data_IF_388323027132
#
_entry.id   IF_388323027132
#
_cell.length_a   1.000
_cell.length_b   1.000
_cell.length_c   1.000
_cell.angle_alpha   90.00
_cell.angle_beta   90.00
_cell.angle_gamma   90.00
#
_symmetry.space_group_name_H-M   'P 1'
#
loop_
_entity.id
_entity.type
_entity.pdbx_description
1 polymer ?
#
# COMPACT_ATOMS: atom_id res chain seq x y z
N UNK A 1 -11.32 10.28 6.07
CA UNK A 1 -12.06 11.12 5.76
C UNK A 1 -10.62 11.62 4.65
N UNK A 2 -10.93 12.02 3.45
CA UNK A 2 -9.91 12.48 2.29
C UNK A 2 -9.24 13.77 2.53
N UNK A 3 -8.67 13.98 1.61
CA UNK A 3 -8.44 15.43 1.14
C UNK A 3 -9.23 16.42 0.22
N UNK A 4 -9.44 17.58 0.56
CA UNK A 4 -9.74 18.28 -0.80
C UNK A 4 -10.07 18.01 -1.93
N UNK A 5 -10.83 17.47 -2.83
CA UNK A 5 -10.64 17.33 -4.31
C UNK A 5 -9.73 18.16 -5.26
N UNK A 6 -8.71 17.44 -5.62
CA UNK A 6 -7.73 18.49 -6.98
C UNK A 6 -8.20 18.51 -8.17
N UNK A 7 -7.93 19.05 -8.99
CA UNK A 7 -7.78 18.87 -10.60
C UNK A 7 -6.87 17.97 -10.90
N UNK A 8 -7.18 17.08 -11.85
CA UNK A 8 -6.14 15.92 -12.25
C UNK A 8 -5.30 17.19 -13.81
N UNK A 9 -4.08 16.92 -13.21
CA UNK A 9 -2.81 17.13 -14.38
C UNK A 9 -2.37 16.69 -15.13
N UNK A 10 -1.93 15.29 -14.48
CA UNK A 10 -0.74 14.41 -15.26
C UNK A 10 -0.84 13.28 -14.21
N UNK A 11 -0.32 11.72 -15.02
CA UNK A 11 -0.52 10.58 -14.30
C UNK A 11 0.72 10.77 -13.27
N UNK A 12 1.84 11.26 -13.79
CA UNK A 12 3.24 11.42 -12.92
C UNK A 12 3.15 12.58 -11.68
N UNK A 13 2.13 13.54 -11.89
CA UNK A 13 1.87 14.70 -10.77
C UNK A 13 0.69 14.15 -9.82
N UNK A 14 0.08 13.36 -10.59
CA UNK A 14 -1.14 12.61 -9.43
C UNK A 14 -0.43 11.69 -8.51
N UNK A 15 0.46 10.52 -9.27
CA UNK A 15 1.65 9.78 -8.32
C UNK A 15 1.90 10.37 -7.33
N UNK A 16 3.09 11.33 -7.94
CA UNK A 16 3.74 12.53 -6.87
C UNK A 16 3.45 13.11 -5.28
N UNK A 17 1.42 13.93 -6.03
CA UNK A 17 0.95 13.91 -5.15
C UNK A 17 0.29 13.35 -3.80
N UNK A 18 0.34 11.87 -4.26
CA UNK A 18 -0.47 11.14 -3.22
C UNK A 18 0.47 10.22 -2.81
N UNK A 19 2.25 10.10 -3.71
CA UNK A 19 3.44 9.81 -2.91
C UNK A 19 3.82 10.42 -1.75
N UNK A 20 3.64 11.93 -2.02
CA UNK A 20 4.45 12.65 -0.22
C UNK A 20 3.40 12.63 0.40
N UNK A 21 1.88 12.56 -0.44
CA UNK A 21 1.05 12.41 0.61
C UNK A 21 1.21 10.93 1.80
N UNK A 22 1.46 10.34 1.57
CA UNK A 22 1.94 8.99 1.99
C UNK A 22 2.89 8.92 2.95
N UNK A 23 4.21 9.84 2.67
CA UNK A 23 5.32 10.07 3.51
C UNK A 23 5.25 11.08 4.31
N UNK A 24 4.31 11.91 3.75
CA UNK A 24 4.33 13.21 5.04
C UNK A 24 3.05 12.90 6.30
N UNK A 25 2.03 11.80 5.50
CA UNK A 25 1.53 11.65 6.60
C UNK A 25 1.67 11.03 7.96
N UNK A 26 2.59 11.52 8.52
CA UNK A 26 3.56 11.24 9.87
C UNK A 26 2.51 10.25 10.72
N UNK A 27 3.82 10.41 11.85
CA UNK A 27 3.62 9.25 12.47
C UNK A 27 1.25 9.39 12.96
N UNK A 28 0.72 8.20 13.00
CA UNK A 28 -0.55 8.60 13.70
C UNK A 28 -0.52 7.46 14.78
N UNK A 29 -1.51 7.56 15.71
CA UNK A 29 -1.63 6.96 16.60
C UNK A 29 -2.74 5.95 16.45
N UNK A 30 -3.04 4.92 16.70
CA UNK A 30 -3.76 3.77 16.71
C UNK A 30 -3.86 3.36 17.87
N UNK A 31 -5.11 3.01 18.16
CA UNK A 31 -5.63 2.03 19.45
C UNK A 31 -6.17 0.61 19.23
N UNK A 32 -5.49 -0.64 18.98
CA UNK A 32 -5.52 -1.54 18.39
C UNK A 32 -6.75 -2.37 19.89
N UNK A 33 -7.67 -2.92 19.41
CA UNK A 33 -8.07 -4.06 20.66
C UNK A 33 -8.20 -4.91 20.76
N UNK A 34 -7.53 -6.09 20.95
CA UNK A 34 -7.53 -7.14 21.19
C UNK A 34 -7.59 -8.41 22.64
N UNK A 35 -8.39 -9.66 22.29
CA UNK A 35 -8.89 -10.34 23.14
C UNK A 35 -7.61 -11.00 23.78
N UNK A 36 -7.06 -10.99 24.64
CA UNK A 36 -6.15 -11.30 26.03
C UNK A 36 -7.08 -12.36 26.28
N UNK A 37 -6.61 -13.82 25.59
CA UNK A 37 -7.45 -15.31 26.21
C UNK A 37 -6.41 -15.69 27.98
N UNK A 38 -5.36 -15.09 28.51
CA UNK A 38 -4.95 -15.42 29.68
C UNK A 38 -5.88 -14.80 30.45
N UNK A 39 -6.06 -13.47 30.07
CA UNK A 39 -7.32 -12.83 31.07
C UNK A 39 -8.49 -12.43 30.85
N UNK A 40 -8.90 -13.48 30.03
CA UNK A 40 -10.30 -13.25 29.56
C UNK A 40 -11.05 -11.97 29.20
N UNK A 41 -10.40 -10.83 28.74
CA UNK A 41 -10.73 -9.64 28.21
C UNK A 41 -10.14 -8.86 27.67
N UNK A 42 -10.80 -8.09 26.67
CA UNK A 42 -10.53 -7.22 25.91
C UNK A 42 -9.31 -6.32 26.36
N UNK A 43 -8.35 -6.26 25.59
CA UNK A 43 -7.11 -5.33 26.12
C UNK A 43 -7.07 -4.30 24.84
N UNK A 44 -6.46 -2.92 25.26
CA UNK A 44 -6.60 -1.92 24.46
C UNK A 44 -4.26 -1.56 24.71
N UNK A 45 -4.36 -1.13 23.17
CA UNK A 45 -2.71 -0.91 22.86
C UNK A 45 -2.84 0.70 22.41
N UNK A 46 -2.01 1.03 22.34
CA UNK A 46 -1.96 2.32 21.85
C UNK A 46 -0.80 1.89 20.83
N UNK A 47 -0.63 1.99 19.80
CA UNK A 47 0.20 1.84 18.68
C UNK A 47 0.66 3.01 18.09
N UNK A 48 1.96 3.98 17.55
CA UNK A 48 2.38 4.55 16.79
C UNK A 48 2.60 3.97 15.65
N UNK A 49 1.96 4.39 14.25
CA UNK A 49 2.55 3.90 13.28
C UNK A 49 3.76 4.91 12.92
N UNK A 50 4.81 4.95 12.51
CA UNK A 50 6.02 5.76 12.18
C UNK A 50 5.94 5.83 10.43
N UNK A 51 6.00 6.93 10.10
CA UNK A 51 6.22 7.29 8.71
C UNK A 51 7.15 5.92 8.30
N UNK A 52 7.27 5.78 6.58
CA UNK A 52 8.12 5.33 5.85
C UNK A 52 9.47 6.36 5.90
N UNK A 53 10.91 5.56 6.18
CA UNK A 53 12.62 6.04 6.75
C UNK A 53 12.78 5.89 4.92
N UNK A 54 14.02 6.74 4.79
CA UNK A 54 14.80 6.24 3.87
C UNK A 54 16.00 5.15 4.19
N UNK A 55 16.07 3.90 3.87
CA UNK A 55 16.51 2.57 3.97
C UNK A 55 15.15 1.62 4.43
N UNK A 56 14.40 1.99 4.28
CA UNK A 56 12.42 0.93 4.53
C UNK A 56 13.00 0.23 3.11
N UNK A 57 11.96 -1.48 3.50
CA UNK A 57 11.63 -2.15 2.39
C UNK A 57 10.10 -2.39 2.62
N UNK A 58 9.79 -2.28 1.13
CA UNK A 58 8.21 -2.45 0.87
C UNK A 58 7.81 -3.28 0.09
N UNK A 59 6.61 -3.22 0.31
CA UNK A 59 6.00 -3.77 -0.83
C UNK A 59 4.95 -3.01 -1.23
N UNK A 60 4.79 -2.82 -2.60
CA UNK A 60 3.60 -2.39 -3.07
C UNK A 60 2.86 -2.11 -3.74
N UNK A 61 1.26 -2.29 -3.83
CA UNK A 61 -0.11 -2.45 -4.13
C UNK A 61 -0.51 -1.35 -5.06
N UNK A 62 -0.61 -1.31 -6.54
CA UNK A 62 -1.45 -0.32 -7.44
C UNK A 62 -2.70 -1.12 -7.69
N UNK A 63 -4.05 -0.84 -7.32
CA UNK A 63 -4.58 -1.46 -7.44
C UNK A 63 -6.13 -0.63 -8.15
N UNK A 64 -6.61 -1.51 -8.91
CA UNK A 64 -7.75 -1.01 -9.79
C UNK A 64 -8.97 -0.96 -9.15
N UNK A 65 -9.39 0.45 -9.21
CA UNK A 65 -10.99 0.32 -9.09
C UNK A 65 -12.00 0.15 -9.72
N UNK A 66 -11.51 -0.68 -11.08
CA UNK A 66 -12.48 -1.48 -11.82
C UNK A 66 -12.79 -0.63 -13.65
N UNK A 67 -12.22 0.40 -13.56
CA UNK A 67 -12.40 0.90 -15.12
C UNK A 67 -10.89 2.01 -15.75
N UNK A 68 -9.69 1.41 -14.58
CA UNK A 68 -8.67 1.88 -15.69
C UNK A 68 -7.72 0.89 -15.90
N UNK A 69 -7.12 1.24 -17.40
CA UNK A 69 -6.84 0.58 -17.77
C UNK A 69 -5.19 0.01 -17.36
N UNK A 70 -5.28 -1.81 -17.75
CA UNK A 70 -4.02 -2.00 -17.15
C UNK A 70 -2.08 -1.39 -17.40
N UNK A 71 -2.04 -0.81 -18.77
CA UNK A 71 -1.31 -0.29 -19.19
C UNK A 71 -1.03 1.35 -18.32
N UNK A 72 -2.59 1.58 -17.62
CA UNK A 72 -2.06 3.29 -17.34
C UNK A 72 -1.29 2.87 -15.52
N UNK A 73 -1.93 1.77 -15.24
CA UNK A 73 -1.37 0.94 -13.65
C UNK A 73 -0.02 1.03 -13.79
N UNK A 74 0.62 -0.11 -14.88
CA UNK A 74 1.84 0.13 -15.33
C UNK A 74 2.81 1.58 -15.16
N UNK A 75 2.09 2.54 -15.77
CA UNK A 75 2.89 3.63 -15.67
C UNK A 75 2.45 4.38 -14.39
N UNK A 76 1.20 4.60 -13.36
CA UNK A 76 1.92 4.56 -11.90
C UNK A 76 2.56 4.40 -11.12
N UNK A 77 2.82 2.65 -11.27
CA UNK A 77 4.19 1.87 -10.63
C UNK A 77 5.23 2.58 -11.33
N UNK A 78 5.44 2.62 -12.52
CA UNK A 78 6.67 3.23 -13.19
C UNK A 78 7.19 4.27 -12.06
N UNK A 79 6.51 5.55 -12.14
CA UNK A 79 6.35 6.26 -11.50
C UNK A 79 6.98 6.47 -9.95
N UNK A 80 5.62 5.73 -9.32
CA UNK A 80 5.85 5.50 -8.07
C UNK A 80 7.53 4.61 -7.90
N UNK A 81 7.76 3.81 -8.77
CA UNK A 81 9.17 3.11 -8.45
C UNK A 81 10.13 4.01 -8.49
N UNK A 82 10.18 4.91 -8.88
CA UNK A 82 11.07 6.36 -9.15
C UNK A 82 11.40 6.97 -8.08
N UNK A 83 9.54 7.46 -7.48
CA UNK A 83 9.83 8.12 -6.48
C UNK A 83 10.30 7.66 -5.29
N UNK A 84 10.18 6.01 -5.19
CA UNK A 84 10.51 5.34 -3.95
C UNK A 84 12.03 5.49 -3.84
N UNK A 85 12.62 5.20 -5.09
CA UNK A 85 13.93 5.14 -4.90
C UNK A 85 14.80 6.61 -4.58
N UNK A 86 13.93 7.83 -5.17
CA UNK A 86 14.19 8.82 -4.78
C UNK A 86 14.40 9.18 -3.04
N UNK A 87 13.11 8.49 -2.34
CA UNK A 87 13.46 8.43 -1.32
C UNK A 87 13.87 7.76 -0.53
N UNK A 88 14.72 6.65 -1.07
CA UNK A 88 15.73 5.83 -0.58
C UNK A 88 15.12 4.43 -0.39
N UNK A 89 13.40 4.39 -0.78
CA UNK A 89 12.75 3.15 -0.09
C UNK A 89 13.10 1.86 -1.59
N UNK A 90 13.12 0.30 -0.60
CA UNK A 90 13.43 -0.29 -1.86
C UNK A 90 11.87 -1.07 -1.51
N UNK A 91 11.56 -1.43 -2.55
CA UNK A 91 10.83 -2.18 -3.62
C UNK A 91 11.27 -3.37 -3.57
N UNK A 92 10.25 -4.60 -2.81
CA UNK A 92 11.22 -5.75 -2.58
C UNK A 92 9.87 -6.78 -3.77
N UNK A 93 8.76 -6.21 -3.52
CA UNK A 93 7.43 -6.89 -4.07
C UNK A 93 6.44 -6.21 -4.69
N UNK A 94 5.96 -6.62 -5.31
CA UNK A 94 4.29 -5.60 -6.05
C UNK A 94 3.79 -6.59 -6.29
N UNK A 95 2.33 -5.91 -6.71
CA UNK A 95 1.33 -6.18 -6.71
C UNK A 95 0.43 -5.38 -7.88
N UNK A 96 -0.01 -5.70 -9.23
CA UNK A 96 -0.70 -4.41 -9.84
C UNK A 96 -1.72 -5.04 -10.55
N UNK A 97 -2.81 -4.67 -10.39
CA UNK A 97 -4.28 -5.34 -11.03
C UNK A 97 -5.58 -5.04 -10.31
N UNK A 98 -6.43 -5.61 -9.83
CA UNK A 98 -7.74 -5.09 -9.60
C UNK A 98 -7.95 -6.27 -8.41
N UNK A 99 -7.47 -5.67 -6.59
CA UNK A 99 -7.82 -6.37 -6.18
C UNK A 99 -8.57 -6.42 -4.81
N UNK A 100 -8.91 -5.41 -4.80
CA UNK A 100 -9.90 -4.28 -4.25
C UNK A 100 -10.78 -3.36 -4.81
N UNK A 101 -11.65 -3.92 -5.20
CA UNK A 101 -11.83 -2.68 -6.73
C UNK A 101 -13.41 -2.69 -6.75
N UNK A 102 -13.84 -1.76 -7.11
CA UNK A 102 -15.71 -1.19 -7.20
C UNK A 102 -15.78 -2.06 -8.50
N UNK A 103 -16.94 -1.60 -9.59
CA UNK A 103 -17.63 -2.04 -10.60
C UNK A 103 -17.35 -1.11 -11.75
N UNK A 104 -17.08 -0.29 -11.84
CA UNK A 104 -16.77 1.10 -12.70
C UNK A 104 -16.28 2.07 -12.48
N UNK A 105 -15.09 2.14 -11.42
CA UNK A 105 -14.63 3.80 -11.37
C UNK A 105 -13.28 3.87 -11.94
N UNK A 106 -13.55 4.73 -12.41
CA UNK A 106 -12.08 4.99 -12.85
C UNK A 106 -11.35 5.53 -12.03
N UNK A 107 -9.86 5.20 -11.47
CA UNK A 107 -9.17 5.60 -10.48
C UNK A 107 -8.13 4.27 -10.12
N UNK A 108 -7.22 4.81 -9.47
CA UNK A 108 -6.00 3.14 -8.47
C UNK A 108 -5.95 4.22 -7.44
N UNK A 109 -5.68 2.91 -6.35
CA UNK A 109 -5.02 3.47 -5.34
C UNK A 109 -3.46 2.90 -4.87
N UNK A 110 -2.75 3.43 -4.20
CA UNK A 110 -1.04 2.96 -4.04
C UNK A 110 -1.26 2.80 -2.44
N UNK A 111 -0.75 1.32 -1.89
CA UNK A 111 -0.69 0.97 -0.92
C UNK A 111 0.82 0.75 -1.16
N UNK A 112 1.90 0.74 0.30
CA UNK A 112 3.32 0.94 0.73
C UNK A 112 3.04 -0.03 1.76
N UNK A 113 3.44 -1.51 1.90
CA UNK A 113 3.70 -1.77 3.36
C UNK A 113 5.29 -1.84 3.49
N UNK A 114 5.58 -1.40 4.65
CA UNK A 114 6.78 -2.03 5.51
C UNK A 114 7.19 -3.07 5.75
N UNK A 115 8.19 -3.74 5.61
CA UNK A 115 8.33 -5.30 5.46
C UNK A 115 9.55 -5.53 5.71
N UNK A 116 9.73 -6.38 6.91
CA UNK A 116 10.93 -7.40 7.25
C UNK A 116 11.20 -8.66 6.80
N UNK A 117 11.93 -9.33 6.54
CA UNK A 117 12.71 -10.50 6.52
C UNK A 117 10.97 -11.72 6.80
N UNK A 118 10.41 -11.22 8.11
CA UNK A 118 9.18 -12.64 8.46
C UNK A 118 8.36 -11.97 7.34
N UNK A 119 7.66 -10.58 7.14
CA UNK A 119 7.21 -10.57 6.36
C UNK A 119 6.79 -10.68 4.87
N UNK A 120 8.10 -10.87 4.32
CA UNK A 120 8.70 -11.37 3.27
C UNK A 120 8.51 -12.98 2.81
N UNK A 121 9.13 -13.52 3.78
CA UNK A 121 8.73 -15.13 3.68
C UNK A 121 7.24 -15.33 3.58
N UNK A 122 6.66 -14.47 4.83
CA UNK A 122 5.32 -14.79 4.74
C UNK A 122 4.67 -14.36 3.43
N UNK A 123 5.08 -13.07 2.60
CA UNK A 123 4.27 -13.10 1.46
C UNK A 123 4.77 -14.26 0.54
N UNK A 124 6.22 -14.25 0.38
CA UNK A 124 5.93 -15.37 -0.98
C UNK A 124 5.76 -16.86 -0.49
N UNK A 125 5.05 -17.13 0.84
CA UNK A 125 4.09 -18.20 0.82
C UNK A 125 3.10 -18.33 -0.23
N UNK A 126 3.51 -19.88 -0.56
CA UNK A 126 2.43 -20.60 -1.52
C UNK A 126 0.72 -19.79 -1.57
N UNK A 127 0.62 -18.81 -1.97
CA UNK A 127 -1.31 -18.91 -2.03
C UNK A 127 -1.86 -19.27 -3.21
N UNK A 128 -3.27 -19.84 -2.97
CA UNK A 128 -4.15 -21.04 -3.91
C UNK A 128 -5.25 -20.01 -3.15
N UNK A 129 -5.82 -19.27 -3.86
CA UNK A 129 -7.20 -18.77 -4.38
C UNK A 129 -7.91 -18.62 -5.31
N UNK A 130 -9.23 -18.81 -5.51
CA UNK A 130 -9.82 -18.18 -6.79
C UNK A 130 -9.51 -16.69 -7.68
N UNK A 131 -9.12 -15.90 -6.61
CA UNK A 131 -8.32 -14.92 -6.89
C UNK A 131 -6.88 -14.17 -7.20
N UNK A 132 -6.45 -15.24 -6.34
CA UNK A 132 -4.95 -14.95 -6.39
C UNK A 132 -4.11 -16.42 -5.85
N UNK A 133 -2.79 -16.70 -7.21
CA UNK A 133 -2.49 -17.84 -6.89
C UNK A 133 -0.78 -17.65 -7.26
N UNK A 134 0.06 -17.95 -6.42
CA UNK A 134 1.36 -17.86 -6.58
C UNK A 134 1.90 -18.99 -5.65
N UNK A 135 3.06 -19.19 -6.06
CA UNK A 135 3.96 -20.66 -5.63
C UNK A 135 3.85 -21.75 -5.84
N UNK A 136 4.59 -22.39 -5.15
CA UNK A 136 4.22 -23.91 -6.10
C UNK A 136 4.34 -24.98 -4.29
#
# INVERSE_FOLDING_TARGET
PGIDPRPFSSLDHTVDEMFDTLLVNGSYHRTLRFWDYQQGSWQEEQQTKQPLQSGDRVIALVNNLGATPLSELYGVYNRLTTRCQQAGLTIERNLIGAYCTSLDMTGFSITLLKVDDETLALWDAPVHTPALNWGK
#
